data_IF_154004565732
#
_entry.id   IF_154004565732
#
_cell.length_a   1.000
_cell.length_b   1.000
_cell.length_c   1.000
_cell.angle_alpha   90.00
_cell.angle_beta   90.00
_cell.angle_gamma   90.00
#
_symmetry.space_group_name_H-M   'P 1'
#
loop_
_entity.id
_entity.type
_entity.pdbx_description
1 polymer ?
#
# COMPACT_ATOMS: atom_id res chain seq x y z
N UNK A 1 -50.07 33.59 -8.26
CA UNK A 1 -49.79 31.84 -8.97
C UNK A 1 -48.84 32.06 -9.90
N UNK A 2 -47.32 31.48 -9.22
CA UNK A 2 -46.54 30.32 -9.93
C UNK A 2 -47.31 28.97 -9.35
N UNK A 3 -47.41 28.52 -11.23
CA UNK A 3 -47.91 27.42 -11.27
C UNK A 3 -46.63 26.04 -10.58
N UNK A 4 -47.54 25.42 -9.78
CA UNK A 4 -46.92 24.22 -9.39
C UNK A 4 -46.45 22.97 -10.55
N UNK A 5 -44.91 23.40 -11.03
CA UNK A 5 -44.63 22.41 -11.78
C UNK A 5 -44.69 21.05 -11.58
N UNK A 6 -45.05 20.46 -11.97
CA UNK A 6 -45.39 18.42 -11.39
C UNK A 6 -43.71 18.43 -11.54
N UNK A 7 -43.41 17.61 -10.57
CA UNK A 7 -41.93 16.99 -10.27
C UNK A 7 -42.17 15.58 -10.84
N UNK A 8 -41.91 15.63 -12.31
CA UNK A 8 -41.76 14.17 -13.18
C UNK A 8 -40.65 13.58 -12.91
N UNK A 9 -41.09 12.50 -12.57
CA UNK A 9 -40.02 10.80 -12.37
C UNK A 9 -39.02 10.40 -13.28
N UNK A 10 -37.98 10.32 -13.54
CA UNK A 10 -37.35 10.15 -14.42
C UNK A 10 -36.39 8.39 -14.09
N UNK A 11 -37.03 7.57 -14.61
CA UNK A 11 -36.33 6.22 -15.07
C UNK A 11 -35.22 6.21 -15.43
N UNK A 12 -33.91 5.64 -14.37
CA UNK A 12 -32.90 5.26 -15.42
C UNK A 12 -32.82 4.45 -16.23
N UNK A 13 -31.69 4.01 -17.22
CA UNK A 13 -31.91 3.03 -18.43
C UNK A 13 -31.79 1.81 -17.72
N UNK A 14 -31.77 0.73 -18.11
CA UNK A 14 -31.39 -0.51 -17.63
C UNK A 14 -29.83 -0.94 -16.74
N UNK A 15 -29.82 -1.01 -15.76
CA UNK A 15 -28.68 -1.14 -15.32
C UNK A 15 -27.59 -1.66 -16.25
N UNK A 16 -26.48 -0.62 -16.44
CA UNK A 16 -25.68 -1.56 -17.06
C UNK A 16 -24.15 -0.71 -16.47
N UNK A 17 -23.31 -1.66 -15.93
CA UNK A 17 -21.80 -1.65 -14.66
C UNK A 17 -20.80 -1.13 -15.55
N UNK A 18 -20.92 0.39 -15.29
CA UNK A 18 -19.63 0.78 -16.27
C UNK A 18 -18.08 0.76 -15.78
N UNK A 19 -17.20 0.87 -16.52
CA UNK A 19 -15.61 0.26 -15.94
C UNK A 19 -15.07 1.80 -14.78
N UNK A 20 -15.48 2.95 -15.03
CA UNK A 20 -14.99 4.14 -14.64
C UNK A 20 -16.64 4.65 -13.63
N UNK A 21 -16.13 5.38 -12.69
CA UNK A 21 -17.46 5.86 -11.65
C UNK A 21 -16.55 7.70 -12.57
N UNK A 22 -17.66 8.20 -12.26
CA UNK A 22 -17.55 10.08 -12.56
C UNK A 22 -18.55 10.81 -11.05
N UNK A 23 -17.58 11.13 -10.65
CA UNK A 23 -18.46 11.51 -9.18
C UNK A 23 -17.99 13.47 -9.18
N UNK A 24 -19.17 13.94 -8.83
CA UNK A 24 -18.33 15.63 -7.93
C UNK A 24 -17.75 15.13 -7.41
N UNK A 25 -16.94 16.28 -7.42
CA UNK A 25 -15.70 16.34 -6.14
C UNK A 25 -16.31 16.83 -5.18
N UNK A 26 -17.23 17.58 -4.89
CA UNK A 26 -18.74 17.98 -3.67
C UNK A 26 -18.87 16.42 -3.37
N UNK A 27 -19.18 15.69 -3.41
CA UNK A 27 -19.50 14.59 -3.13
C UNK A 27 -18.54 13.77 -2.81
N UNK A 28 -16.94 13.73 -3.12
CA UNK A 28 -15.76 12.92 -2.73
C UNK A 28 -15.65 13.63 -1.65
N UNK A 29 -15.98 14.81 -1.12
CA UNK A 29 -15.60 16.18 0.02
C UNK A 29 -16.25 16.12 1.12
N UNK A 30 -17.95 15.40 1.00
CA UNK A 30 -18.52 15.14 2.05
C UNK A 30 -18.43 14.48 3.33
N UNK A 31 -18.91 14.74 3.98
CA UNK A 31 -19.01 13.87 5.21
C UNK A 31 -20.16 12.86 4.72
N UNK A 32 -19.93 11.33 5.04
CA UNK A 32 -21.21 10.41 4.81
C UNK A 32 -21.41 9.38 5.60
N UNK A 33 -21.90 9.06 5.72
CA UNK A 33 -22.47 8.50 6.89
C UNK A 33 -22.53 6.55 6.39
N UNK A 34 -22.51 6.17 5.16
CA UNK A 34 -22.72 5.28 4.67
C UNK A 34 -21.76 4.00 5.70
N UNK A 35 -22.08 3.23 5.64
CA UNK A 35 -20.85 1.46 5.70
C UNK A 35 -20.47 0.92 4.77
N UNK A 36 -19.74 -0.09 4.53
CA UNK A 36 -19.14 -0.44 3.52
C UNK A 36 -20.01 -0.97 2.52
N UNK A 37 -20.87 -1.74 2.70
CA UNK A 37 -21.86 -2.58 2.02
C UNK A 37 -23.01 -1.32 1.51
N UNK A 38 -23.50 -0.50 2.04
CA UNK A 38 -24.21 0.90 1.55
C UNK A 38 -23.67 1.55 1.05
N UNK A 39 -22.02 2.09 0.98
CA UNK A 39 -21.69 2.24 0.21
C UNK A 39 -21.19 2.33 -1.34
N UNK A 40 -21.10 0.62 -0.90
CA UNK A 40 -20.83 -0.37 -2.56
C UNK A 40 -22.28 0.24 -4.00
N UNK A 41 -23.43 0.00 -2.61
CA UNK A 41 -24.95 0.53 -3.36
C UNK A 41 -24.80 1.90 -3.57
N UNK A 42 -24.22 2.97 -3.15
CA UNK A 42 -23.97 4.26 -3.94
C UNK A 42 -22.82 4.45 -4.54
N UNK A 43 -21.85 3.44 -4.67
CA UNK A 43 -21.22 3.54 -5.99
C UNK A 43 -21.70 3.04 -6.88
N UNK A 44 -22.33 2.18 -7.52
CA UNK A 44 -22.94 1.86 -8.26
C UNK A 44 -24.09 2.23 -9.12
N UNK A 45 -24.61 3.56 -7.86
CA UNK A 45 -25.80 4.40 -8.20
C UNK A 45 -25.01 5.73 -9.06
N UNK A 46 -24.07 6.34 -8.57
CA UNK A 46 -23.10 7.02 -9.24
C UNK A 46 -22.59 6.59 -10.57
N UNK A 47 -22.23 5.34 -10.77
CA UNK A 47 -21.70 4.70 -11.90
C UNK A 47 -23.05 5.31 -13.04
N UNK A 48 -24.45 5.35 -12.66
CA UNK A 48 -25.49 5.29 -13.34
C UNK A 48 -25.66 6.68 -13.61
N UNK A 49 -26.00 7.43 -12.56
CA UNK A 49 -26.06 8.94 -12.56
C UNK A 49 -25.01 9.66 -13.46
N UNK A 50 -23.75 9.45 -12.58
CA UNK A 50 -22.10 10.26 -13.36
C UNK A 50 -22.70 10.04 -14.99
N UNK A 51 -22.75 8.67 -15.47
CA UNK A 51 -22.48 8.67 -16.86
C UNK A 51 -24.21 9.24 -17.32
N UNK A 52 -25.14 9.14 -16.83
CA UNK A 52 -26.37 10.20 -17.45
C UNK A 52 -26.03 11.37 -17.27
N UNK A 53 -25.10 11.77 -16.63
CA UNK A 53 -24.57 13.51 -16.60
C UNK A 53 -23.46 13.74 -17.53
N UNK A 54 -22.50 12.91 -17.62
CA UNK A 54 -21.25 13.05 -18.99
C UNK A 54 -21.93 13.30 -20.17
N UNK A 55 -23.14 12.45 -20.59
CA UNK A 55 -23.91 12.11 -21.97
C UNK A 55 -25.31 13.63 -21.75
N UNK A 56 -25.17 14.41 -20.86
CA UNK A 56 -26.44 15.21 -20.69
C UNK A 56 -27.59 14.78 -21.01
N UNK A 57 -27.76 13.49 -20.33
CA UNK A 57 -29.29 12.86 -19.85
C UNK A 57 -29.89 12.88 -19.18
N UNK A 58 -29.39 13.49 -18.34
CA UNK A 58 -30.55 13.75 -16.88
C UNK A 58 -31.47 15.09 -16.82
N UNK A 59 -32.84 14.77 -16.89
CA UNK A 59 -33.70 15.88 -17.20
C UNK A 59 -33.79 16.84 -15.97
N UNK A 60 -34.05 18.20 -16.07
CA UNK A 60 -34.03 19.49 -15.11
C UNK A 60 -34.75 18.95 -14.43
N UNK A 61 -34.84 19.36 -12.97
CA UNK A 61 -35.76 19.39 -11.88
C UNK A 61 -36.75 17.84 -11.86
N UNK A 62 -36.46 16.97 -12.80
CA UNK A 62 -36.92 15.46 -12.41
C UNK A 62 -36.20 14.84 -11.18
N UNK A 63 -37.16 14.09 -10.33
CA UNK A 63 -36.18 12.83 -9.70
C UNK A 63 -35.73 11.95 -10.64
N UNK A 64 -34.75 11.44 -9.80
CA UNK A 64 -34.17 10.21 -10.64
C UNK A 64 -34.52 8.72 -9.96
N UNK A 65 -34.69 7.65 -10.71
CA UNK A 65 -35.47 6.50 -10.01
C UNK A 65 -34.18 5.65 -10.78
N UNK A 66 -33.52 4.98 -9.29
CA UNK A 66 -31.74 4.29 -9.96
C UNK A 66 -32.49 2.65 -9.72
N UNK A 67 -32.19 1.66 -10.70
CA UNK A 67 -32.49 -0.02 -10.15
C UNK A 67 -31.02 -0.30 -9.83
N UNK A 68 -30.69 -0.73 -8.64
CA UNK A 68 -29.44 -1.65 -8.64
C UNK A 68 -29.18 -2.96 -8.82
N UNK A 69 -29.73 -4.30 -9.31
CA UNK A 69 -29.22 -5.56 -8.88
C UNK A 69 -28.52 -6.20 -7.76
N UNK A 70 -29.40 -7.16 -6.91
CA UNK A 70 -28.32 -7.73 -6.21
C UNK A 70 -27.20 -8.50 -6.35
N UNK A 71 -27.38 -9.31 -7.48
CA UNK A 71 -25.89 -9.52 -8.43
C UNK A 71 -24.80 -9.04 -8.98
N UNK A 72 -25.21 -7.59 -8.69
CA UNK A 72 -23.71 -6.67 -8.58
C UNK A 72 -23.33 -6.60 -7.45
N UNK A 73 -23.68 -6.65 -6.44
CA UNK A 73 -23.03 -6.53 -5.06
C UNK A 73 -22.30 -8.01 -4.47
N UNK A 74 -23.61 -9.04 -4.77
CA UNK A 74 -22.63 -10.40 -4.05
C UNK A 74 -23.59 -11.36 -4.65
N UNK A 75 -23.34 -12.96 -4.54
CA UNK A 75 -23.81 -13.69 -5.02
C UNK A 75 -24.66 -14.71 -3.49
N UNK A 76 -24.24 -14.72 -2.53
CA UNK A 76 -24.72 -15.35 -1.35
C UNK A 76 -25.17 -14.52 -0.09
N UNK A 77 -25.30 -12.91 -0.33
CA UNK A 77 -25.47 -12.68 1.16
C UNK A 77 -26.82 -11.16 0.73
N UNK A 78 -27.73 -12.22 0.01
CA UNK A 78 -29.17 -11.44 -0.08
C UNK A 78 -29.35 -10.40 0.90
N UNK A 79 -29.76 -11.16 2.10
CA UNK A 79 -30.37 -10.55 3.29
C UNK A 79 -29.62 -9.20 3.95
N UNK A 80 -28.44 -9.41 3.51
CA UNK A 80 -27.32 -8.00 4.22
C UNK A 80 -27.78 -6.79 2.83
N UNK A 81 -27.51 -7.23 2.14
CA UNK A 81 -27.89 -6.32 1.12
C UNK A 81 -28.96 -5.86 1.39
N UNK A 82 -30.03 -6.34 1.44
CA UNK A 82 -31.11 -5.96 1.99
C UNK A 82 -31.60 -5.07 3.28
N UNK A 83 -30.84 -5.16 4.18
CA UNK A 83 -30.81 -4.62 5.01
C UNK A 83 -29.79 -3.35 5.09
N UNK A 84 -28.68 -3.43 4.05
CA UNK A 84 -28.23 -2.08 4.18
C UNK A 84 -28.65 -1.73 2.98
N UNK A 85 -29.72 -1.68 1.91
CA UNK A 85 -30.61 -1.24 1.57
C UNK A 85 -31.48 -0.30 1.98
N UNK A 86 -32.50 -0.86 2.92
CA UNK A 86 -33.14 -0.46 4.28
C UNK A 86 -32.38 0.37 4.54
N UNK A 87 -31.84 0.52 5.14
CA UNK A 87 -30.64 1.48 6.36
C UNK A 87 -30.13 2.48 5.51
N UNK A 88 -30.14 2.34 3.99
CA UNK A 88 -29.64 3.56 3.17
C UNK A 88 -30.81 5.00 3.05
N UNK A 89 -31.92 4.46 3.54
CA UNK A 89 -33.02 5.06 3.15
C UNK A 89 -32.55 6.69 4.60
N UNK A 90 -31.69 5.98 5.41
CA UNK A 90 -31.80 6.98 7.18
C UNK A 90 -30.43 7.99 6.72
N UNK A 91 -29.88 7.80 6.13
CA UNK A 91 -28.04 7.76 5.49
C UNK A 91 -27.91 9.39 4.89
N UNK A 92 -27.23 10.15 5.67
CA UNK A 92 -26.75 11.09 5.22
C UNK A 92 -25.58 11.45 4.74
N UNK A 93 -25.80 12.50 3.74
CA UNK A 93 -24.35 13.35 3.44
C UNK A 93 -24.47 14.81 4.19
N UNK A 94 -23.57 15.68 4.28
CA UNK A 94 -23.33 16.09 5.49
C UNK A 94 -22.39 17.44 4.60
N UNK A 95 -22.63 18.33 4.31
CA UNK A 95 -21.82 19.72 3.77
C UNK A 95 -21.63 20.48 4.55
N UNK A 96 -20.62 21.12 5.02
CA UNK A 96 -20.32 21.66 6.97
C UNK A 96 -19.65 22.57 6.34
N UNK A 97 -19.62 24.17 6.01
CA UNK A 97 -18.07 25.02 6.28
C UNK A 97 -18.46 25.61 7.36
N UNK A 98 -17.40 25.48 7.92
CA UNK A 98 -17.34 26.24 9.24
C UNK A 98 -16.60 27.18 9.62
N UNK A 99 -16.08 27.85 8.32
CA UNK A 99 -15.81 28.92 8.13
C UNK A 99 -16.56 30.04 7.73
N UNK A 100 -18.15 29.49 7.31
CA UNK A 100 -19.05 30.66 6.93
C UNK A 100 -20.66 30.19 7.63
N UNK A 101 -20.17 29.46 8.60
CA UNK A 101 -21.03 28.70 9.58
C UNK A 101 -22.36 27.81 8.96
N UNK A 102 -22.39 27.28 7.63
CA UNK A 102 -23.35 27.05 7.17
C UNK A 102 -23.11 24.94 6.96
N UNK A 103 -24.28 24.57 6.52
CA UNK A 103 -24.52 23.46 7.13
C UNK A 103 -25.39 22.95 6.59
N UNK A 104 -25.47 21.68 5.08
CA UNK A 104 -26.64 21.27 4.55
C UNK A 104 -26.69 19.52 4.62
N UNK A 105 -27.61 19.20 5.32
CA UNK A 105 -27.96 18.01 5.74
C UNK A 105 -29.05 17.19 4.26
N UNK A 106 -28.09 16.31 3.66
CA UNK A 106 -28.79 15.64 2.50
C UNK A 106 -29.27 14.06 2.84
N UNK A 107 -30.82 13.72 2.44
CA UNK A 107 -30.57 12.11 2.54
C UNK A 107 -30.92 11.97 1.39
N UNK A 108 -29.95 11.52 0.40
CA UNK A 108 -29.56 11.29 -1.10
C UNK A 108 -31.12 10.16 -1.92
N UNK A 109 -30.95 9.68 -0.56
CA UNK A 109 -32.13 8.55 -1.20
C UNK A 109 -33.31 7.96 -0.49
N UNK A 110 -33.98 8.85 -0.02
CA UNK A 110 -35.36 9.21 0.46
C UNK A 110 -36.57 7.88 0.32
N UNK A 111 -36.41 7.41 -0.44
CA UNK A 111 -37.29 6.00 -1.13
C UNK A 111 -36.15 4.79 -1.48
N UNK A 112 -36.17 3.86 -0.53
CA UNK A 112 -35.66 2.80 -1.44
C UNK A 112 -36.76 1.58 -1.04
N UNK A 113 -36.67 0.53 -2.34
CA UNK A 113 -37.58 -0.39 -2.20
C UNK A 113 -36.40 -1.33 -2.75
N UNK A 114 -37.24 -2.89 -1.98
CA UNK A 114 -36.91 -3.97 -3.39
C UNK A 114 -37.98 -4.27 -4.15
N UNK A 115 -37.93 -4.53 -5.47
CA UNK A 115 -38.68 -4.67 -6.46
C UNK A 115 -37.73 -6.17 -7.44
N UNK A 116 -39.03 -6.80 -8.17
CA UNK A 116 -38.29 -7.49 -9.46
C UNK A 116 -38.86 -6.99 -10.28
N UNK A 117 -38.00 -6.82 -11.06
CA UNK A 117 -37.84 -5.90 -12.62
C UNK A 117 -37.46 -6.80 -13.57
N UNK A 118 -38.12 -7.58 -14.39
CA UNK A 118 -37.60 -8.20 -15.66
C UNK A 118 -36.94 -10.03 -14.87
N UNK A 119 -38.16 -10.35 -13.73
CA UNK A 119 -37.09 -11.68 -13.24
C UNK A 119 -36.30 -11.52 -11.99
N UNK A 120 -35.55 -10.29 -11.94
CA UNK A 120 -34.37 -9.94 -11.62
C UNK A 120 -34.71 -9.26 -9.90
N UNK A 121 -34.02 -9.38 -9.14
CA UNK A 121 -34.39 -8.60 -7.70
C UNK A 121 -33.37 -7.29 -7.81
N UNK A 122 -34.08 -6.59 -7.78
CA UNK A 122 -33.20 -5.01 -7.50
C UNK A 122 -33.62 -4.39 -5.79
N UNK A 123 -32.22 -3.31 -5.75
CA UNK A 123 -32.79 -2.89 -5.21
C UNK A 123 -33.54 -1.12 -5.57
N UNK A 124 -34.42 -0.92 -5.87
CA UNK A 124 -34.99 0.48 -6.24
C UNK A 124 -34.68 1.80 -5.71
N UNK A 125 -34.04 2.69 -5.70
CA UNK A 125 -33.43 4.21 -5.03
C UNK A 125 -34.38 5.47 -5.76
N UNK A 126 -34.61 5.77 -5.23
CA UNK A 126 -35.26 7.17 -5.75
C UNK A 126 -34.37 8.34 -5.43
N UNK A 127 -33.77 9.41 -5.85
CA UNK A 127 -32.96 10.50 -5.92
C UNK A 127 -34.21 11.93 -6.11
N UNK A 128 -34.43 12.79 -5.06
CA UNK A 128 -34.78 14.04 -5.39
C UNK A 128 -34.48 14.82 -6.19
N UNK A 129 -35.34 15.65 -7.08
CA UNK A 129 -34.54 16.35 -8.02
C UNK A 129 -33.58 17.50 -7.78
N UNK A 130 -33.82 18.07 -6.51
CA UNK A 130 -32.93 18.85 -6.00
C UNK A 130 -31.39 18.13 -5.14
N UNK A 131 -31.50 17.14 -4.96
CA UNK A 131 -30.32 16.16 -5.00
C UNK A 131 -29.62 15.63 -5.92
N UNK A 132 -29.49 15.65 -7.02
CA UNK A 132 -29.38 15.09 -8.31
C UNK A 132 -28.15 16.15 -8.51
N UNK A 133 -28.00 17.47 -8.58
CA UNK A 133 -26.46 18.07 -8.71
C UNK A 133 -25.57 17.67 -7.70
N UNK A 134 -25.79 17.25 -6.28
CA UNK A 134 -25.01 16.71 -5.86
C UNK A 134 -24.08 15.25 -6.65
N UNK A 135 -24.71 14.46 -7.20
CA UNK A 135 -24.02 13.30 -7.46
C UNK A 135 -23.84 13.54 -9.21
N UNK A 136 -24.73 14.62 -9.76
CA UNK A 136 -24.20 15.13 -11.28
C UNK A 136 -23.57 15.71 -11.60
N UNK A 137 -23.44 16.89 -11.16
CA UNK A 137 -22.35 18.05 -11.08
C UNK A 137 -21.23 17.75 -10.87
N UNK A 138 -20.66 17.19 -12.28
CA UNK A 138 -19.32 17.01 -12.35
C UNK A 138 -18.55 18.17 -12.08
N UNK A 139 -19.09 19.24 -12.61
CA UNK A 139 -18.08 20.48 -12.93
C UNK A 139 -16.75 20.60 -13.71
N UNK A 140 -15.97 21.33 -13.64
CA UNK A 140 -15.08 21.31 -14.58
C UNK A 140 -13.49 20.32 -14.20
N UNK A 141 -13.87 19.40 -12.84
CA UNK A 141 -13.20 18.58 -12.22
C UNK A 141 -13.92 17.91 -11.67
N UNK A 142 -14.11 16.38 -11.60
CA UNK A 142 -14.72 15.65 -11.21
C UNK A 142 -13.56 14.40 -10.51
N UNK A 143 -14.28 13.50 -9.53
CA UNK A 143 -13.67 12.48 -9.51
C UNK A 143 -13.86 11.39 -10.24
N UNK A 144 -12.46 10.81 -10.91
CA UNK A 144 -12.83 9.61 -11.54
C UNK A 144 -11.41 8.38 -11.54
N UNK A 145 -12.37 7.39 -11.33
CA UNK A 145 -11.81 5.84 -10.76
C UNK A 145 -12.35 4.68 -11.34
N UNK A 146 -11.56 3.87 -10.84
CA UNK A 146 -12.20 2.57 -11.63
C UNK A 146 -13.22 1.66 -10.83
N UNK A 147 -14.59 1.34 -10.97
CA UNK A 147 -15.32 0.84 -10.35
C UNK A 147 -14.78 -0.75 -9.25
N UNK A 148 -14.76 -1.47 -10.14
CA UNK A 148 -14.15 -2.95 -9.42
C UNK A 148 -12.69 -2.78 -8.19
N UNK A 149 -12.15 -1.81 -8.49
CA UNK A 149 -11.00 -1.85 -7.58
C UNK A 149 -11.68 -0.86 -6.29
N UNK A 150 -12.75 -0.07 -6.46
CA UNK A 150 -13.52 0.48 -5.36
C UNK A 150 -14.45 -0.71 -4.48
N UNK A 151 -15.11 -1.76 -5.98
CA UNK A 151 -15.92 -2.32 -4.90
C UNK A 151 -15.19 -3.59 -4.40
N UNK A 152 -13.84 -3.65 -4.56
CA UNK A 152 -13.02 -4.88 -4.08
C UNK A 152 -12.82 -4.37 -2.83
N UNK A 153 -12.56 -3.25 -2.47
CA UNK A 153 -12.33 -2.52 -0.83
C UNK A 153 -13.23 -2.97 -0.03
N UNK A 154 -12.66 -3.62 1.26
CA UNK A 154 -13.74 -3.60 2.28
C UNK A 154 -14.04 -3.09 3.41
N UNK A 155 -12.73 -2.24 3.57
CA UNK A 155 -12.55 -1.03 4.18
C UNK A 155 -13.64 0.52 3.84
N UNK A 156 -14.94 0.99 4.65
CA UNK A 156 -15.07 2.17 4.01
C UNK A 156 -14.05 3.76 4.13
N UNK A 157 -13.11 3.04 4.98
CA UNK A 157 -12.13 3.93 5.35
C UNK A 157 -11.35 3.91 4.13
N UNK A 158 -11.10 2.75 3.87
CA UNK A 158 -10.31 2.67 2.42
C UNK A 158 -11.02 3.03 1.04
N UNK A 159 -12.19 2.79 1.21
CA UNK A 159 -13.05 3.21 -0.11
C UNK A 159 -13.03 4.85 -0.15
N UNK A 160 -13.43 5.72 0.46
CA UNK A 160 -13.14 6.78 1.22
C UNK A 160 -11.69 7.82 0.58
N UNK A 161 -10.87 6.92 1.49
CA UNK A 161 -9.44 7.45 0.89
C UNK A 161 -9.20 7.05 -0.59
N UNK A 162 -9.76 6.35 -1.02
CA UNK A 162 -9.53 6.13 -2.74
C UNK A 162 -9.91 6.36 -3.43
N UNK A 163 -11.13 7.58 -2.88
CA UNK A 163 -11.89 8.04 -3.70
C UNK A 163 -11.20 9.64 -3.71
N UNK A 164 -10.76 10.38 -2.47
CA UNK A 164 -9.90 11.43 -2.18
C UNK A 164 -8.41 11.49 -3.14
N UNK A 165 -7.56 9.86 -2.70
CA UNK A 165 -6.36 9.90 -3.75
C UNK A 165 -6.58 10.07 -5.08
N UNK A 166 -7.71 9.40 -5.70
CA UNK A 166 -8.14 9.70 -6.98
C UNK A 166 -8.25 10.72 -7.23
N UNK A 167 -9.52 11.80 -6.75
CA UNK A 167 -9.70 13.36 -6.68
C UNK A 167 -8.25 13.98 -6.99
N UNK A 168 -7.51 13.50 -6.52
CA UNK A 168 -6.01 14.48 -6.42
C UNK A 168 -4.98 13.90 -7.36
N UNK A 169 -5.16 12.97 -7.82
CA UNK A 169 -4.36 11.97 -9.06
C UNK A 169 -5.24 12.45 -10.52
N UNK A 170 -6.60 13.03 -10.25
CA UNK A 170 -6.95 12.80 -12.00
C UNK A 170 -7.21 14.79 -12.03
N UNK A 171 -6.17 15.39 -11.19
CA UNK A 171 -5.80 16.67 -11.31
C UNK A 171 -4.35 17.03 -11.25
N UNK A 172 -3.83 15.43 -11.90
CA UNK A 172 -2.01 15.62 -11.79
C UNK A 172 -1.07 15.86 -10.34
N UNK A 173 -1.89 15.88 -9.07
CA UNK A 173 -1.20 16.20 -8.02
C UNK A 173 -0.88 14.24 -7.67
N UNK A 174 0.18 14.58 -6.95
CA UNK A 174 0.94 13.47 -6.26
C UNK A 174 1.22 13.68 -4.61
N UNK A 175 1.00 15.13 -3.89
CA UNK A 175 0.48 15.10 -2.71
C UNK A 175 -0.63 16.08 -2.27
N UNK A 176 -1.01 16.18 -0.99
CA UNK A 176 -1.83 17.05 -1.00
C UNK A 176 -2.00 17.12 0.67
N UNK A 177 -2.59 17.65 1.26
CA UNK A 177 -2.83 17.88 3.03
C UNK A 177 -4.35 18.08 3.22
N UNK A 178 -4.53 17.66 4.39
CA UNK A 178 -5.55 17.38 5.34
C UNK A 178 -5.52 18.29 6.61
N UNK A 179 -6.45 18.72 7.19
CA UNK A 179 -6.81 19.09 8.98
C UNK A 179 -6.97 17.70 9.03
N UNK A 180 -6.64 17.09 10.53
CA UNK A 180 -7.04 15.88 10.92
C UNK A 180 -8.55 15.72 11.47
N UNK A 181 -8.96 16.99 11.93
CA UNK A 181 -10.52 17.10 12.27
C UNK A 181 -11.45 17.11 11.07
N UNK A 182 -11.15 17.74 9.78
CA UNK A 182 -11.83 17.49 8.75
C UNK A 182 -11.55 16.42 8.17
N UNK A 183 -10.65 15.88 7.97
CA UNK A 183 -10.23 14.62 7.42
C UNK A 183 -11.26 13.96 8.02
N UNK A 184 -10.86 13.40 9.54
CA UNK A 184 -11.81 12.59 10.36
C UNK A 184 -13.17 12.76 10.23
N UNK A 185 -13.76 13.91 10.09
CA UNK A 185 -15.51 14.75 10.01
C UNK A 185 -15.78 14.01 8.67
N UNK A 186 -14.95 14.02 7.50
CA UNK A 186 -15.35 13.26 6.06
C UNK A 186 -15.86 12.19 5.49
N UNK A 187 -14.58 11.21 6.75
CA UNK A 187 -14.55 10.05 7.06
C UNK A 187 -15.70 9.44 7.70
N UNK A 188 -16.38 10.14 8.50
CA UNK A 188 -17.20 10.06 9.42
C UNK A 188 -16.88 9.13 11.00
N UNK A 189 -15.72 9.00 11.30
CA UNK A 189 -14.90 9.07 12.12
C UNK A 189 -15.68 8.62 13.76
N UNK A 190 -15.66 8.01 14.63
CA UNK A 190 -16.78 7.91 15.97
C UNK A 190 -15.96 9.20 16.58
N UNK A 191 -16.45 10.38 17.23
CA UNK A 191 -16.45 11.24 17.76
C UNK A 191 -15.40 11.18 19.06
N UNK A 192 -15.34 9.71 19.70
CA UNK A 192 -14.11 9.22 20.46
C UNK A 192 -13.08 8.78 20.29
N UNK A 193 -12.71 9.16 19.00
CA UNK A 193 -11.27 8.73 18.27
C UNK A 193 -10.33 9.28 18.67
N UNK A 194 -9.20 9.15 18.95
CA UNK A 194 -7.65 10.17 19.41
C UNK A 194 -7.16 9.67 18.03
N UNK A 195 -6.49 10.71 17.81
CA UNK A 195 -5.30 10.73 16.76
C UNK A 195 -4.63 9.20 16.70
N UNK A 196 -4.34 8.44 17.42
CA UNK A 196 -3.67 6.78 17.40
C UNK A 196 -4.99 6.52 16.88
N UNK A 197 -6.52 6.34 17.59
CA UNK A 197 -7.52 5.32 17.19
C UNK A 197 -7.29 5.87 15.34
N UNK A 198 -7.33 6.92 15.00
CA UNK A 198 -7.70 7.41 14.01
C UNK A 198 -6.39 6.68 12.70
N UNK A 199 -5.12 7.12 13.14
CA UNK A 199 -4.29 6.34 12.41
C UNK A 199 -4.27 4.74 12.34
N UNK A 200 -4.61 3.65 13.43
CA UNK A 200 -4.66 2.74 13.29
C UNK A 200 -6.00 1.95 12.34
N UNK A 201 -7.10 2.33 12.81
CA UNK A 201 -8.17 1.98 12.42
C UNK A 201 -8.66 3.13 10.60
N UNK A 202 -8.10 3.89 10.58
CA UNK A 202 -8.62 4.60 9.31
C UNK A 202 -6.86 4.73 8.39
N UNK A 203 -6.11 5.24 8.78
CA UNK A 203 -5.00 5.41 7.81
C UNK A 203 -4.43 4.33 7.24
N UNK A 204 -3.64 3.17 8.72
CA UNK A 204 -3.34 2.38 8.63
C UNK A 204 -4.06 1.33 7.75
N UNK A 205 -5.06 1.00 7.75
CA UNK A 205 -5.82 0.04 6.98
C UNK A 205 -6.42 0.61 5.65
N UNK A 206 -6.96 1.66 5.01
CA UNK A 206 -6.80 2.03 3.83
C UNK A 206 -5.14 2.24 3.13
N UNK A 207 -4.15 2.66 3.81
CA UNK A 207 -2.86 2.17 3.01
C UNK A 207 -2.37 1.02 2.88
N UNK A 208 -3.10 -0.20 3.87
CA UNK A 208 -2.35 -1.53 3.40
C UNK A 208 -3.45 -1.76 2.01
N UNK A 209 -4.88 -1.58 1.88
CA UNK A 209 -5.71 -1.91 1.45
C UNK A 209 -5.54 -1.54 0.28
N UNK A 210 -5.39 -0.12 0.12
CA UNK A 210 -4.98 0.42 -1.33
C UNK A 210 -3.85 -0.04 -1.74
N UNK A 211 -2.61 -0.62 -0.94
CA UNK A 211 -1.45 -0.89 -1.81
C UNK A 211 -2.12 -2.14 -2.04
N UNK A 212 -2.54 -3.27 -1.40
CA UNK A 212 -2.80 -4.68 -1.71
C UNK A 212 -3.71 -4.58 -3.06
N UNK A 213 -4.83 -3.74 -3.33
CA UNK A 213 -6.13 -3.90 -4.16
C UNK A 213 -6.41 -2.61 -5.14
N UNK A 214 -5.89 -1.71 -5.23
CA UNK A 214 -5.94 -0.58 -6.09
C UNK A 214 -4.38 -0.02 -6.76
N UNK A 215 -3.22 -0.72 -6.30
CA UNK A 215 -1.72 -0.86 -6.84
C UNK A 215 -1.16 1.11 -6.05
N UNK A 216 -2.02 1.50 -5.16
CA UNK A 216 -1.50 2.77 -4.46
C UNK A 216 -0.87 2.57 -3.54
N UNK A 217 0.37 3.12 -3.56
CA UNK A 217 1.10 3.19 -2.24
C UNK A 217 1.49 4.67 -1.79
N UNK A 218 0.27 5.09 -0.95
CA UNK A 218 -0.32 5.87 -0.45
C UNK A 218 0.45 6.18 0.94
N UNK A 219 1.42 7.30 1.42
CA UNK A 219 1.95 7.46 2.58
C UNK A 219 1.60 8.61 3.15
N UNK A 220 1.71 8.96 4.36
CA UNK A 220 1.36 10.27 4.57
C UNK A 220 2.74 10.41 6.23
N UNK A 221 2.75 11.72 6.66
CA UNK A 221 3.29 12.53 7.41
C UNK A 221 2.30 13.42 8.50
N UNK A 222 3.46 14.06 9.44
CA UNK A 222 2.17 14.95 10.32
C UNK A 222 3.19 16.77 9.27
N UNK A 223 2.64 17.46 9.02
CA UNK A 223 2.76 18.77 8.58
C UNK A 223 2.88 19.39 9.11
N UNK A 224 1.75 19.72 10.12
CA UNK A 224 1.72 20.88 10.75
C UNK A 224 1.33 19.97 12.75
N UNK A 225 1.97 20.80 13.71
CA UNK A 225 2.23 20.26 14.72
C UNK A 225 1.60 21.45 15.42
N UNK A 226 0.75 21.89 17.25
CA UNK A 226 0.40 22.61 18.09
C UNK A 226 0.97 21.95 19.07
N UNK A 227 1.87 22.23 20.06
CA UNK A 227 2.71 21.60 20.82
C UNK A 227 2.97 19.74 20.57
N UNK A 228 2.33 18.90 21.34
CA UNK A 228 2.06 17.85 20.96
C UNK A 228 1.10 17.00 19.91
N UNK A 229 -0.16 17.46 19.51
CA UNK A 229 -0.87 17.52 18.75
C UNK A 229 -0.63 17.20 17.39
N UNK A 230 -0.98 16.54 16.85
CA UNK A 230 -1.08 16.66 15.17
C UNK A 230 -1.99 17.06 14.34
N UNK A 231 -2.19 18.84 13.73
CA UNK A 231 -3.46 19.27 13.74
C UNK A 231 -3.68 18.98 12.01
N UNK A 232 -2.34 18.78 11.26
CA UNK A 232 -2.70 18.63 9.50
C UNK A 232 -1.62 17.39 9.19
N UNK A 233 -1.90 16.70 8.33
CA UNK A 233 -1.45 15.63 7.59
C UNK A 233 -1.16 16.08 6.26
N UNK A 234 0.23 15.93 5.70
CA UNK A 234 0.55 15.70 4.24
C UNK A 234 0.53 14.13 3.80
N UNK A 235 -0.34 13.88 3.36
CA UNK A 235 -0.72 12.50 1.89
C UNK A 235 0.47 12.53 0.92
N UNK A 236 1.24 11.57 0.33
CA UNK A 236 1.69 11.34 -0.78
C UNK A 236 1.74 10.09 -0.98
N UNK A 237 1.60 10.05 -2.86
CA UNK A 237 1.50 8.73 -3.47
C UNK A 237 2.91 8.26 -3.85
N UNK A 238 3.65 7.16 -3.39
CA UNK A 238 5.28 6.82 -3.99
C UNK A 238 5.18 6.49 -5.58
N UNK A 239 5.53 6.60 -6.30
CA UNK A 239 5.92 5.89 -7.69
C UNK A 239 6.91 4.67 -7.21
N UNK A 240 7.29 3.80 -8.01
CA UNK A 240 7.56 2.49 -8.05
C UNK A 240 8.97 2.83 -7.67
N UNK A 241 9.98 3.54 -8.62
CA UNK A 241 11.14 4.15 -8.44
C UNK A 241 10.98 4.88 -6.94
N UNK A 242 10.46 5.86 -5.99
CA UNK A 242 10.62 5.97 -5.03
C UNK A 242 10.79 5.17 -4.20
N UNK A 243 9.80 4.10 -4.39
CA UNK A 243 9.67 2.76 -3.29
C UNK A 243 10.81 1.98 -3.60
N UNK A 244 11.71 1.93 -4.65
CA UNK A 244 12.96 0.70 -5.24
C UNK A 244 13.83 2.15 -4.17
N UNK A 245 14.10 3.19 -4.14
CA UNK A 245 14.92 4.13 -3.90
C UNK A 245 14.77 3.75 -2.09
N UNK A 246 13.76 3.70 -1.55
CA UNK A 246 13.84 3.63 0.00
C UNK A 246 13.72 1.99 0.31
N UNK A 247 13.80 1.49 -0.35
CA UNK A 247 14.39 -0.22 0.03
C UNK A 247 16.03 -0.12 0.00
N UNK A 248 16.47 0.21 -1.09
CA UNK A 248 17.83 0.54 -1.02
C UNK A 248 17.94 1.55 0.21
N UNK A 249 18.38 2.41 0.70
CA UNK A 249 18.13 3.23 1.76
C UNK A 249 17.94 2.29 3.48
N UNK A 250 16.91 1.49 3.05
CA UNK A 250 16.78 0.73 4.29
C UNK A 250 17.96 -0.45 3.89
N UNK A 251 18.53 -1.25 2.65
CA UNK A 251 18.95 -2.30 2.85
C UNK A 251 20.65 -1.14 3.02
N UNK A 252 20.67 -0.26 3.02
CA UNK A 252 22.08 0.20 3.18
C UNK A 252 22.11 0.48 4.65
N UNK A 253 21.32 1.15 5.64
CA UNK A 253 21.16 1.40 7.00
C UNK A 253 21.49 -0.30 7.58
N UNK A 254 21.08 -1.45 7.43
CA UNK A 254 20.97 -2.51 7.62
C UNK A 254 22.74 -2.71 7.29
N UNK A 255 23.12 -3.01 6.24
CA UNK A 255 24.35 -3.56 6.14
C UNK A 255 25.45 -2.47 6.58
N UNK A 256 25.01 -1.05 7.11
CA UNK A 256 26.15 -0.08 8.39
C UNK A 256 26.16 -0.88 9.51
N UNK A 257 24.69 -1.17 9.89
CA UNK A 257 24.79 -1.89 11.41
C UNK A 257 25.23 -3.05 11.67
N UNK A 258 25.79 -3.84 10.11
CA UNK A 258 26.00 -5.14 10.20
C UNK A 258 27.83 -5.38 10.77
N UNK A 259 27.96 -6.10 11.59
CA UNK A 259 29.32 -7.04 11.98
C UNK A 259 30.18 -7.46 10.54
N UNK A 260 31.11 -6.74 10.79
CA UNK A 260 31.80 -7.16 9.24
C UNK A 260 32.09 -8.89 8.90
N UNK A 261 32.15 -9.35 10.00
CA UNK A 261 32.13 -11.09 9.42
C UNK A 261 30.66 -11.52 8.71
N UNK A 262 29.66 -10.66 9.47
CA UNK A 262 28.28 -11.43 8.58
C UNK A 262 28.36 -10.28 7.31
N UNK A 263 28.72 -9.32 7.04
CA UNK A 263 28.67 -8.22 6.09
C UNK A 263 28.95 -9.90 5.06
N UNK A 264 30.47 -10.02 4.89
CA UNK A 264 31.57 -10.69 4.36
C UNK A 264 30.32 -12.27 3.81
N UNK A 265 29.91 -12.77 4.73
CA UNK A 265 28.76 -13.87 4.72
C UNK A 265 27.32 -13.42 3.89
N UNK A 266 27.18 -12.63 4.14
CA UNK A 266 25.91 -12.20 3.18
C UNK A 266 26.00 -11.83 2.34
N UNK A 267 27.46 -10.99 1.92
CA UNK A 267 27.92 -10.93 0.07
C UNK A 267 28.40 -12.14 -0.63
N UNK A 268 28.99 -13.13 -0.11
CA UNK A 268 29.68 -14.11 -0.27
C UNK A 268 28.06 -15.07 -0.92
N UNK A 269 26.76 -14.92 -0.12
CA UNK A 269 25.95 -15.69 -0.57
C UNK A 269 24.77 -15.01 -1.84
N UNK A 270 25.23 -13.76 -1.38
CA UNK A 270 24.48 -12.91 -2.92
C UNK A 270 25.02 -13.08 -4.04
N UNK A 271 26.53 -13.09 -3.91
CA UNK A 271 27.17 -13.07 -4.77
C UNK A 271 27.01 -14.48 -6.00
N UNK A 272 26.52 -15.64 -5.57
CA UNK A 272 26.30 -17.21 -6.26
C UNK A 272 25.10 -16.41 -7.08
N UNK A 273 24.71 -15.37 -7.57
CA UNK A 273 23.47 -15.17 -7.80
C UNK A 273 24.29 -14.31 -9.37
N UNK A 274 25.56 -14.28 -9.52
CA UNK A 274 26.33 -13.81 -10.29
C UNK A 274 27.41 -14.50 -11.03
N UNK A 275 27.76 -14.53 -12.07
CA UNK A 275 28.69 -15.62 -12.67
C UNK A 275 30.13 -14.44 -12.65
N UNK A 276 30.17 -14.53 -11.11
CA UNK A 276 31.86 -14.16 -10.40
C UNK A 276 33.33 -15.08 -10.51
N UNK A 277 34.06 -14.87 -10.95
CA UNK A 277 35.45 -15.81 -10.93
C UNK A 277 36.25 -15.82 -9.12
N UNK A 278 36.24 -16.61 -8.65
CA UNK A 278 36.89 -16.55 -7.08
C UNK A 278 37.41 -15.72 -6.63
N UNK A 279 38.61 -15.18 -7.40
CA UNK A 279 39.58 -14.05 -7.04
C UNK A 279 38.44 -12.72 -7.19
N UNK A 280 37.80 -11.92 -8.01
CA UNK A 280 36.35 -11.54 -7.96
C UNK A 280 36.08 -11.46 -6.42
N UNK A 281 35.52 -12.31 -6.21
CA UNK A 281 34.75 -12.38 -5.25
C UNK A 281 35.59 -12.19 -3.84
N UNK A 282 36.79 -12.68 -3.66
CA UNK A 282 37.55 -12.25 -2.78
C UNK A 282 38.38 -10.82 -3.16
N UNK A 283 38.72 -9.70 -3.94
CA UNK A 283 38.60 -9.19 -4.11
C UNK A 283 37.70 -8.12 -3.36
N UNK A 284 36.45 -8.05 -3.70
CA UNK A 284 35.12 -7.44 -2.85
C UNK A 284 35.13 -7.62 -1.95
N UNK A 285 35.44 -8.90 -0.89
CA UNK A 285 35.25 -8.76 0.00
C UNK A 285 36.40 -8.41 0.99
N UNK A 286 37.74 -8.03 0.44
CA UNK A 286 38.98 -7.84 1.33
C UNK A 286 38.92 -6.35 1.24
N UNK A 287 37.97 -5.13 0.15
CA UNK A 287 37.61 -3.89 0.75
C UNK A 287 36.42 -3.79 0.81
N UNK A 288 36.53 -2.84 1.99
CA UNK A 288 35.64 -2.32 2.35
C UNK A 288 34.41 -1.64 1.55
N UNK A 289 35.11 -0.88 0.60
CA UNK A 289 34.41 0.62 -0.53
C UNK A 289 34.09 -0.67 -1.49
N UNK A 290 34.68 -1.63 -2.19
CA UNK A 290 34.09 -2.74 -2.60
C UNK A 290 33.24 -3.55 -2.53
N UNK A 291 32.82 -3.85 -1.00
CA UNK A 291 31.72 -4.94 -0.40
C UNK A 291 30.73 -3.65 -0.27
N UNK A 292 30.60 -2.48 -0.17
CA UNK A 292 29.75 -1.28 0.27
C UNK A 292 28.88 -1.07 -1.24
N UNK A 293 30.06 -0.95 -2.07
CA UNK A 293 29.13 -1.02 -3.18
C UNK A 293 28.82 -1.97 -3.69
N UNK A 294 29.56 -3.36 -3.67
CA UNK A 294 28.12 -4.73 -3.69
C UNK A 294 27.31 -4.32 -3.58
N UNK A 295 27.26 -4.54 -2.69
CA UNK A 295 25.82 -4.25 -1.83
C UNK A 295 24.76 -3.39 -2.13
N UNK A 296 25.23 -1.73 -2.40
CA UNK A 296 24.06 -0.92 -3.52
C UNK A 296 24.22 -1.79 -4.34
N UNK A 297 24.84 -1.73 -5.65
CA UNK A 297 24.54 -2.36 -6.67
C UNK A 297 23.56 -3.82 -6.66
N UNK A 298 23.64 -4.47 -5.63
CA UNK A 298 23.01 -5.83 -5.69
C UNK A 298 21.31 -5.31 -5.29
N UNK A 299 21.53 -4.92 -4.22
CA UNK A 299 20.03 -4.25 -3.73
C UNK A 299 19.36 -3.10 -5.20
N UNK A 300 20.28 -2.60 -5.61
CA UNK A 300 19.23 -1.49 -7.27
C UNK A 300 19.02 -2.19 -7.99
N UNK A 301 19.73 -3.80 -8.62
CA UNK A 301 19.38 -4.96 -9.33
C UNK A 301 18.26 -5.59 -8.83
N UNK A 302 17.80 -5.71 -7.15
CA UNK A 302 16.49 -6.35 -6.62
C UNK A 302 15.65 -6.08 -6.77
N UNK A 303 16.08 -4.55 -6.50
CA UNK A 303 14.70 -3.11 -6.60
C UNK A 303 14.18 -2.88 -8.13
N UNK A 304 14.91 -3.15 -9.19
CA UNK A 304 14.62 -3.17 -10.47
C UNK A 304 14.99 -1.60 -10.89
N UNK A 305 15.72 -0.80 -10.57
CA UNK A 305 16.21 0.23 -10.95
C UNK A 305 17.24 0.55 -11.91
N UNK A 306 17.78 -0.94 -12.43
CA UNK A 306 18.18 -1.05 -13.73
C UNK A 306 17.82 -1.88 -14.62
N UNK A 307 16.34 -1.69 -15.14
CA UNK A 307 15.98 -2.36 -16.01
C UNK A 307 16.23 -2.70 -17.49
N UNK A 308 17.58 -1.58 -17.84
CA UNK A 308 18.25 -2.03 -19.41
C UNK A 308 19.19 -2.40 -18.89
N UNK A 309 19.84 -3.17 -17.64
CA UNK A 309 20.95 -4.18 -17.33
C UNK A 309 20.52 -5.41 -17.88
N UNK A 310 21.01 -5.85 -19.34
CA UNK A 310 20.74 -7.14 -19.52
C UNK A 310 21.48 -8.23 -18.98
N UNK A 311 23.04 -7.85 -19.04
CA UNK A 311 24.14 -8.86 -18.05
C UNK A 311 24.33 -8.23 -16.68
N UNK A 312 23.99 -8.12 -15.39
CA UNK A 312 24.15 -7.90 -14.07
C UNK A 312 25.78 -8.19 -13.71
N UNK A 313 26.36 -9.17 -14.26
CA UNK A 313 27.51 -9.50 -13.63
C UNK A 313 28.67 -8.64 -14.34
N UNK A 314 28.19 -8.65 -15.71
CA UNK A 314 29.27 -7.49 -16.68
C UNK A 314 29.35 -6.30 -15.86
N UNK A 315 27.79 -5.82 -15.42
CA UNK A 315 27.55 -4.52 -14.97
C UNK A 315 28.47 -4.15 -14.00
N UNK A 316 28.16 -5.12 -12.77
CA UNK A 316 28.66 -5.16 -11.52
C UNK A 316 30.71 -5.37 -11.61
N UNK A 317 31.09 -6.03 -12.48
CA UNK A 317 32.68 -6.13 -12.46
C UNK A 317 32.75 -4.61 -12.99
N UNK A 318 32.09 -4.12 -13.83
CA UNK A 318 32.64 -2.57 -14.82
C UNK A 318 32.65 -1.84 -13.42
N UNK A 319 30.88 -1.52 -12.96
CA UNK A 319 31.34 -0.57 -11.80
C UNK A 319 31.98 -0.89 -10.82
N UNK A 320 32.48 -1.88 -10.50
CA UNK A 320 33.84 -1.91 -9.02
C UNK A 320 34.68 -1.55 -9.65
N UNK A 321 34.70 -1.89 -11.03
CA UNK A 321 36.36 -1.44 -11.56
C UNK A 321 37.19 -1.96 -11.55
N UNK A 322 36.64 -3.96 -10.96
CA UNK A 322 37.44 -4.92 -11.19
C UNK A 322 38.13 -5.39 -12.54
N UNK A 323 37.49 -5.02 -14.09
CA UNK A 323 37.33 -5.50 -15.39
C UNK A 323 39.01 -4.75 -15.52
N UNK A 324 39.45 -3.38 -14.97
CA UNK A 324 41.31 -3.21 -15.20
C UNK A 324 41.86 -4.05 -13.99
N UNK A 325 41.47 -4.87 -13.09
CA UNK A 325 42.28 -5.64 -12.43
C UNK A 325 43.05 -6.88 -12.72
N UNK A 326 44.16 -7.16 -12.79
CA UNK A 326 44.74 -8.71 -13.34
C UNK A 326 44.56 -9.69 -12.09
N UNK A 327 44.36 -11.12 -12.62
CA UNK A 327 44.08 -12.02 -11.66
C UNK A 327 45.18 -12.28 -10.47
N UNK A 328 45.50 -12.21 -9.40
CA UNK A 328 46.61 -12.78 -8.75
C UNK A 328 47.48 -14.05 -9.07
N UNK A 329 48.53 -13.83 -9.41
CA UNK A 329 49.46 -14.37 -10.03
C UNK A 329 49.63 -15.65 -9.33
N UNK A 330 49.19 -16.75 -9.10
CA UNK A 330 49.37 -17.97 -8.48
C UNK A 330 50.81 -18.33 -7.69
N UNK A 331 50.88 -17.94 -6.50
CA UNK A 331 52.34 -17.86 -5.33
C UNK A 331 52.76 -19.50 -5.79
N UNK A 332 53.62 -20.32 -6.28
CA UNK A 332 54.10 -21.51 -5.96
C UNK A 332 54.18 -21.35 -4.56
N UNK A 333 53.95 -22.60 -3.65
CA UNK A 333 54.11 -22.83 -2.56
C UNK A 333 55.67 -22.74 -2.17
N UNK A 334 56.47 -21.55 -1.83
CA UNK A 334 57.93 -21.53 -1.65
C UNK A 334 57.93 -22.34 -0.18
N UNK A 335 58.75 -23.55 -0.30
CA UNK A 335 58.96 -24.01 1.03
C UNK A 335 60.35 -22.71 1.99
N UNK A 336 59.31 -21.97 2.75
CA UNK A 336 60.00 -21.04 3.86
C UNK A 336 60.90 -22.24 4.33
N UNK A 337 62.47 -22.45 4.22
CA UNK A 337 62.97 -22.33 5.60
C UNK A 337 62.91 -21.37 6.80
N UNK A 338 62.73 -22.30 7.59
CA UNK A 338 62.58 -21.89 8.89
C UNK A 338 63.32 -20.93 8.84
N UNK A 339 62.67 -19.79 9.52
CA UNK A 339 63.02 -18.18 9.46
C UNK A 339 62.65 -17.52 11.24
N UNK A 340 63.93 -16.83 11.86
CA UNK A 340 63.73 -16.93 13.12
C UNK A 340 62.39 -16.13 13.32
N UNK A 341 62.01 -16.58 14.96
CA UNK A 341 61.03 -15.97 15.70
C UNK A 341 60.67 -14.69 15.76
N UNK A 342 59.66 -14.47 14.73
CA UNK A 342 58.79 -13.24 15.07
C UNK A 342 57.77 -13.39 15.85
N UNK A 343 57.52 -12.04 16.94
CA UNK A 343 56.87 -11.98 17.60
C UNK A 343 55.64 -12.09 17.91
N UNK A 344 54.71 -13.12 18.47
CA UNK A 344 53.28 -13.25 18.54
C UNK A 344 52.79 -12.19 19.59
N UNK A 345 51.45 -11.84 19.11
CA UNK A 345 50.95 -11.09 20.07
C UNK A 345 50.09 -11.77 21.01
N UNK A 346 50.22 -13.48 20.87
CA UNK A 346 49.48 -14.38 21.92
C UNK A 346 50.42 -14.99 22.65
N UNK A 347 50.33 -15.23 23.91
CA UNK A 347 50.88 -15.82 25.19
C UNK A 347 51.15 -16.97 24.81
N UNK A 348 53.09 -17.75 24.32
CA UNK A 348 53.01 -18.70 24.24
C UNK A 348 52.26 -19.66 25.39
N UNK A 349 51.44 -21.28 24.71
CA UNK A 349 50.98 -21.99 25.42
C UNK A 349 52.20 -22.96 26.75
N UNK A 350 51.34 -23.35 27.37
CA UNK A 350 52.16 -24.17 28.41
C UNK A 350 53.06 -25.09 27.44
N UNK A 351 54.83 -25.23 27.62
CA UNK A 351 54.96 -26.33 27.14
C UNK A 351 54.96 -27.58 27.40
N UNK A 352 54.84 -28.63 26.36
CA UNK A 352 54.31 -29.46 26.56
C UNK A 352 55.71 -30.49 26.54
N UNK A 353 56.03 -30.97 27.22
CA UNK A 353 57.63 -31.81 27.48
C UNK A 353 57.04 -33.04 26.76
N UNK A 354 57.31 -33.92 26.01
CA UNK A 354 57.34 -34.88 25.10
C UNK A 354 57.57 -36.42 26.31
N UNK A 355 56.49 -36.76 26.75
CA UNK A 355 56.62 -38.33 26.79
C UNK A 355 55.42 -39.17 26.16
N UNK A 356 56.20 -39.85 25.91
CA UNK A 356 54.80 -41.50 25.10
C UNK A 356 53.78 -40.93 24.55
N UNK A 357 53.65 -41.17 23.44
CA UNK A 357 52.13 -40.60 22.63
C UNK A 357 51.29 -42.35 22.88
N UNK A 358 50.41 -42.37 23.49
CA UNK A 358 49.39 -43.65 23.56
C UNK A 358 48.39 -42.97 22.67
N UNK A 359 47.66 -43.67 22.18
CA UNK A 359 46.62 -43.86 20.70
C UNK A 359 45.28 -43.15 21.96
N UNK A 360 44.78 -42.15 20.67
CA UNK A 360 43.05 -41.68 21.55
C UNK A 360 42.21 -42.44 21.98
N UNK A 361 42.01 -43.58 21.06
CA UNK A 361 41.62 -44.87 21.27
C UNK A 361 41.67 -45.79 22.63
N UNK A 362 42.15 -45.68 23.57
CA UNK A 362 42.61 -46.38 24.61
C UNK A 362 42.36 -44.90 25.93
N UNK A 363 41.86 -43.82 25.78
CA UNK A 363 41.33 -42.91 26.36
C UNK A 363 39.51 -42.83 26.44
N UNK A 364 39.17 -43.16 25.35
CA UNK A 364 37.98 -42.59 24.47
C UNK A 364 36.83 -44.38 24.71
N UNK A 365 37.89 -45.39 25.18
CA UNK A 365 36.98 -46.63 25.12
C UNK A 365 35.79 -46.54 26.75
N UNK A 366 35.49 -46.30 27.52
CA UNK A 366 35.10 -46.17 28.81
C UNK A 366 33.91 -45.00 29.31
N UNK A 367 33.58 -43.74 28.22
CA UNK A 367 32.27 -43.13 28.61
C UNK A 367 31.24 -43.74 28.18
N UNK A 368 30.29 -44.44 28.91
CA UNK A 368 29.45 -44.80 28.88
C UNK A 368 27.97 -43.41 28.48
N UNK A 369 27.57 -43.49 27.51
CA UNK A 369 26.18 -42.08 27.26
C UNK A 369 24.97 -42.83 27.42
N UNK A 370 24.05 -42.00 28.64
CA UNK A 370 22.86 -42.30 29.06
C UNK A 370 21.69 -41.72 28.28
N UNK A 371 21.18 -42.60 27.80
CA UNK A 371 20.06 -42.83 27.07
C UNK A 371 18.82 -41.91 27.07
N UNK A 372 18.35 -40.62 26.38
CA UNK A 372 17.23 -39.70 27.23
C UNK A 372 15.65 -40.37 26.62
N UNK A 373 15.46 -41.28 27.57
CA UNK A 373 13.98 -41.28 27.20
C UNK A 373 13.09 -39.84 27.87
N UNK A 374 12.16 -39.48 26.81
CA UNK A 374 11.53 -38.86 27.15
C UNK A 374 9.73 -39.37 27.75
N UNK A 375 9.12 -38.99 28.44
CA UNK A 375 7.44 -38.66 28.64
C UNK A 375 7.13 -39.92 29.72
N UNK A 376 6.02 -39.83 29.85
CA UNK A 376 4.76 -38.62 29.88
C UNK A 376 5.42 -37.41 29.83
#
# INVERSE_FOLDING_TARGET
MEGQQSIEDQLAPVFNKRPTNYQPNLFTESKQEFTELEKKIVVLVVNQIGHLALKGELRPKSNVIVNIPFSSLTRDHHQQIADAAESLQSKRLIYRDDNRNKFDFITPFPRVRSEIVDGKRVIELTMFSEMVPHFAELGQRYTKYDIDVMLSLSSVYAQRIFEIVSMYQNRGQMQFTYAVDQLMMMLNCPKSYSFYDFKKNALMVAQKELKNKAAINLDWEPNKKEGKRIIELRFFIKTAQQIAMQYIDEDRKIVQEMPIHEAVATALRLMNNYKLKSWQRDVIVSDYGLLDNFFQLDSEFANGLRPNVKNQTAYLVKSLGIDQMKAPKKVKPSMRKPADKQQSVLPFGPEVRSSTVQSIGSILGGIDFPSKDRKP
#
